data_IF_192563083393
#
_entry.id   IF_192563083393
#
_cell.length_a   1.000
_cell.length_b   1.000
_cell.length_c   1.000
_cell.angle_alpha   90.00
_cell.angle_beta   90.00
_cell.angle_gamma   90.00
#
_symmetry.space_group_name_H-M   'P 1'
#
loop_
_entity.id
_entity.type
_entity.pdbx_description
1 polymer ?
#
# COMPACT_ATOMS: atom_id res chain seq x y z
N UNK A 1 -12.19 -2.21 -16.98
CA UNK A 1 -10.91 -3.02 -17.59
C UNK A 1 -9.62 -2.24 -17.17
N UNK A 2 -9.27 -1.16 -17.67
CA UNK A 2 -8.26 -0.32 -17.78
C UNK A 2 -7.85 -0.43 -15.75
N UNK A 3 -8.91 0.46 -15.44
CA UNK A 3 -8.44 1.12 -13.93
C UNK A 3 -8.57 -0.27 -13.27
N UNK A 4 -8.84 -1.62 -13.16
CA UNK A 4 -8.72 -2.68 -12.75
C UNK A 4 -7.21 -2.84 -12.55
N UNK A 5 -6.99 -3.03 -13.55
CA UNK A 5 -5.77 -3.45 -14.70
C UNK A 5 -4.29 -2.91 -14.16
N UNK A 6 -5.09 -1.42 -14.26
CA UNK A 6 -3.67 -0.61 -13.42
C UNK A 6 -3.54 -0.85 -11.94
N UNK A 7 -4.48 -1.02 -11.39
CA UNK A 7 -4.89 -0.85 -10.12
C UNK A 7 -4.34 -2.51 -9.63
N UNK A 8 -4.11 -3.42 -10.17
CA UNK A 8 -3.47 -4.65 -9.96
C UNK A 8 -1.63 -3.94 -10.14
N UNK A 9 -1.43 -3.93 -11.00
CA UNK A 9 0.07 -3.21 -11.60
C UNK A 9 0.57 -2.58 -10.52
N UNK A 10 -0.45 -1.42 -10.09
CA UNK A 10 -0.14 -0.80 -9.00
C UNK A 10 -0.16 -1.20 -7.44
N UNK A 11 -0.80 -1.95 -7.20
CA UNK A 11 -0.39 -3.31 -6.13
C UNK A 11 0.41 -3.87 -6.42
N UNK A 12 1.22 -4.15 -7.29
CA UNK A 12 2.29 -5.30 -7.53
C UNK A 12 4.10 -5.13 -6.98
N UNK A 13 3.90 -3.73 -7.87
CA UNK A 13 4.84 -2.52 -7.84
C UNK A 13 5.45 -2.10 -6.18
N UNK A 14 3.99 -1.15 -5.75
CA UNK A 14 4.29 -1.00 -4.32
C UNK A 14 4.14 -2.24 -3.17
N UNK A 15 3.47 -3.40 -3.47
CA UNK A 15 3.99 -4.78 -2.71
C UNK A 15 5.37 -5.18 -2.97
N UNK A 16 5.97 -5.29 -3.80
CA UNK A 16 6.95 -5.63 -4.14
C UNK A 16 8.04 -4.32 -3.30
N UNK A 17 8.22 -2.86 -3.42
CA UNK A 17 8.87 -2.00 -2.82
C UNK A 17 8.52 -2.06 -1.29
N UNK A 18 7.30 -2.15 -0.98
CA UNK A 18 7.23 -2.80 0.71
C UNK A 18 7.26 -3.42 1.16
N UNK A 19 7.61 -4.65 0.43
CA UNK A 19 7.66 -6.16 0.99
C UNK A 19 9.55 -5.84 1.29
N UNK A 20 10.28 -4.81 0.22
CA UNK A 20 11.59 -4.94 0.59
C UNK A 20 11.78 -3.62 1.28
N UNK A 21 11.39 -2.77 1.48
CA UNK A 21 11.36 -2.15 3.17
C UNK A 21 10.98 -2.66 4.39
N UNK A 22 9.61 -3.08 3.96
CA UNK A 22 9.69 -4.09 5.38
C UNK A 22 10.37 -4.83 5.95
N UNK A 23 11.35 -5.39 4.95
CA UNK A 23 12.33 -6.47 5.56
C UNK A 23 13.29 -5.72 5.96
N UNK A 24 13.79 -4.17 5.53
CA UNK A 24 15.05 -3.56 5.51
C UNK A 24 14.82 -3.47 7.60
N UNK A 25 13.19 -2.75 7.24
CA UNK A 25 12.49 -2.01 8.65
C UNK A 25 12.67 -3.20 10.00
N UNK A 26 12.37 -4.35 9.71
CA UNK A 26 12.12 -5.59 10.51
C UNK A 26 13.44 -5.74 11.20
N UNK A 27 14.71 -6.04 10.01
CA UNK A 27 16.19 -6.18 10.41
C UNK A 27 16.91 -5.35 10.77
N UNK A 28 16.45 -4.08 10.36
CA UNK A 28 17.41 -3.07 10.81
C UNK A 28 17.08 -2.38 11.78
N UNK A 29 15.83 -1.30 11.29
CA UNK A 29 15.23 -0.45 11.70
C UNK A 29 14.81 -0.62 13.02
N UNK A 30 13.76 -1.27 13.22
CA UNK A 30 12.70 -1.95 13.83
C UNK A 30 13.93 -1.62 15.85
N UNK A 31 14.81 -2.81 15.33
CA UNK A 31 15.55 -3.32 16.38
C UNK A 31 16.85 -2.23 16.70
N UNK A 32 16.46 -0.97 16.56
CA UNK A 32 17.28 0.05 16.75
C UNK A 32 16.56 1.52 17.72
N UNK A 33 15.48 1.37 16.40
CA UNK A 33 14.67 2.63 16.78
C UNK A 33 13.30 2.35 17.46
N UNK A 34 12.82 0.97 17.54
CA UNK A 34 11.15 0.87 17.98
C UNK A 34 10.47 0.23 16.84
N UNK A 35 9.09 0.07 16.70
CA UNK A 35 8.23 0.05 15.96
C UNK A 35 7.57 1.16 14.97
N UNK A 36 7.22 1.84 15.94
CA UNK A 36 6.32 2.87 15.45
C UNK A 36 7.49 3.94 14.97
N UNK A 37 8.58 4.18 15.13
CA UNK A 37 9.56 5.01 14.60
C UNK A 37 9.33 4.37 13.27
N UNK A 38 10.22 3.15 13.08
CA UNK A 38 10.15 2.32 11.73
C UNK A 38 8.97 3.04 10.59
N UNK A 39 8.30 2.25 11.09
CA UNK A 39 7.14 2.81 10.39
C UNK A 39 6.64 4.50 9.96
N UNK A 40 7.07 4.93 10.57
CA UNK A 40 7.18 6.37 10.83
C UNK A 40 8.07 6.78 9.35
N UNK A 41 9.35 6.26 9.15
CA UNK A 41 10.19 6.52 8.60
C UNK A 41 9.70 5.99 6.97
N UNK A 42 9.28 4.77 7.17
CA UNK A 42 8.87 4.11 6.04
C UNK A 42 7.67 4.96 5.09
N UNK A 43 6.71 4.99 6.28
CA UNK A 43 5.66 5.68 5.90
C UNK A 43 5.98 6.93 4.23
N UNK A 44 6.84 8.05 4.40
CA UNK A 44 6.74 9.27 3.77
C UNK A 44 7.07 8.19 2.32
N UNK A 45 8.64 7.40 2.23
CA UNK A 45 9.09 6.34 1.29
C UNK A 45 7.99 5.89 0.77
N UNK A 46 7.24 5.18 0.98
CA UNK A 46 6.07 4.26 0.45
C UNK A 46 4.81 5.60 -0.33
N UNK A 47 4.43 6.52 0.62
CA UNK A 47 3.40 7.21 -0.18
C UNK A 47 4.05 8.31 -1.42
N UNK A 48 5.12 8.32 -0.89
CA UNK A 48 6.00 9.19 -2.12
C UNK A 48 6.00 8.30 -3.26
N UNK A 49 6.66 6.68 -3.24
CA UNK A 49 6.34 6.00 -4.29
C UNK A 49 4.85 5.72 -5.22
N UNK A 50 4.35 6.04 -4.02
CA UNK A 50 2.77 5.57 -4.42
C UNK A 50 2.18 6.24 -5.61
N UNK A 51 2.93 7.85 -4.82
CA UNK A 51 2.20 9.17 -5.75
C UNK A 51 2.72 8.97 -6.88
N UNK A 52 4.52 8.67 -7.45
CA UNK A 52 4.74 8.87 -8.43
C UNK A 52 4.34 7.53 -9.16
N UNK A 53 4.18 6.13 -8.62
CA UNK A 53 3.91 4.93 -9.83
C UNK A 53 2.38 5.52 -9.91
N UNK A 54 1.60 5.68 -9.34
CA UNK A 54 0.24 5.71 -9.29
C UNK A 54 0.67 6.82 -10.88
N UNK A 55 0.97 7.99 -10.56
CA UNK A 55 0.70 8.74 -11.87
C UNK A 55 1.11 8.41 -13.36
N UNK A 56 2.80 7.38 -13.20
CA UNK A 56 3.08 6.71 -14.38
C UNK A 56 2.15 5.85 -14.78
N UNK A 57 1.20 4.88 -13.86
CA UNK A 57 0.77 4.14 -14.70
C UNK A 57 -0.73 4.53 -15.50
N UNK A 58 -0.82 5.73 -14.54
CA UNK A 58 -2.17 6.52 -14.99
C UNK A 58 -1.85 6.90 -16.60
N UNK A 59 -0.80 7.50 -16.63
CA UNK A 59 -0.32 8.05 -18.06
C UNK A 59 0.14 7.01 -18.69
N UNK A 60 0.46 5.44 -18.46
CA UNK A 60 1.36 4.27 -19.55
C UNK A 60 0.08 3.77 -19.82
N UNK A 61 -1.26 3.25 -18.66
CA UNK A 61 -2.25 2.74 -19.49
C UNK A 61 -3.79 3.34 -19.70
N UNK A 62 -3.57 4.90 -19.79
CA UNK A 62 -4.36 5.75 -20.29
C UNK A 62 -6.17 5.82 -19.16
N UNK A 63 -5.77 5.65 -18.42
CA UNK A 63 -6.49 5.47 -17.04
C UNK A 63 -7.26 6.63 -17.34
N UNK A 64 -9.25 6.39 -17.10
CA UNK A 64 -9.84 7.88 -17.41
C UNK A 64 -9.79 8.73 -16.01
N UNK A 65 -10.31 9.82 -16.28
CA UNK A 65 -9.47 10.92 -15.47
C UNK A 65 -11.03 10.93 -14.57
N UNK A 66 -12.22 10.13 -14.19
CA UNK A 66 -13.14 10.31 -13.64
C UNK A 66 -12.90 9.98 -12.84
N UNK A 67 -14.06 9.86 -11.69
CA UNK A 67 -13.80 9.97 -10.35
C UNK A 67 -13.91 8.51 -10.09
N UNK A 68 -14.79 7.38 -10.56
CA UNK A 68 -15.36 6.40 -10.43
C UNK A 68 -14.35 5.17 -11.26
N UNK A 69 -13.02 5.85 -12.15
CA UNK A 69 -12.07 4.67 -12.82
C UNK A 69 -11.31 4.86 -11.77
N UNK A 70 -10.97 5.82 -11.36
CA UNK A 70 -9.66 6.42 -9.75
C UNK A 70 -9.96 5.55 -8.67
N UNK A 71 -11.21 5.59 -8.67
CA UNK A 71 -11.56 5.06 -7.34
C UNK A 71 -11.54 3.49 -7.25
N UNK A 72 -11.84 2.82 -8.58
CA UNK A 72 -11.73 1.17 -8.87
C UNK A 72 -10.41 1.06 -8.88
N UNK A 73 -9.48 1.88 -9.49
CA UNK A 73 -7.59 1.65 -9.42
C UNK A 73 -7.26 1.72 -8.41
N UNK A 74 -7.97 2.33 -7.02
CA UNK A 74 -7.09 2.49 -5.64
C UNK A 74 -8.21 1.61 -5.01
N UNK A 75 -9.37 0.67 -5.30
CA UNK A 75 -9.95 -0.26 -4.54
C UNK A 75 -9.32 -1.74 -4.91
N UNK A 76 -8.99 -1.50 -6.15
CA UNK A 76 -8.42 -2.80 -6.80
C UNK A 76 -6.85 -3.03 -5.94
N UNK A 77 -6.03 -2.07 -5.78
CA UNK A 77 -4.71 -1.88 -5.34
C UNK A 77 -4.79 -2.35 -4.04
N UNK A 78 -5.74 -1.12 -3.34
CA UNK A 78 -6.53 -2.11 -1.65
C UNK A 78 -6.27 -3.10 -1.14
N UNK A 79 -7.61 -3.64 -2.17
CA UNK A 79 -7.89 -5.33 -1.76
C UNK A 79 -7.19 -6.54 -2.15
N UNK A 80 -6.11 -5.93 -3.19
CA UNK A 80 -5.18 -7.24 -3.44
C UNK A 80 -3.85 -6.93 -2.64
N UNK A 81 -3.56 -5.55 -2.11
CA UNK A 81 -2.57 -5.69 -1.05
C UNK A 81 -3.59 -6.26 0.37
N UNK A 82 -4.49 -5.61 0.94
CA UNK A 82 -4.95 -6.52 1.62
C UNK A 82 -4.83 -8.60 2.34
N UNK A 83 -5.59 -8.62 0.46
CA UNK A 83 -5.23 -10.15 0.68
C UNK A 83 -4.04 -10.45 0.67
N UNK A 84 -3.14 -10.04 -0.23
CA UNK A 84 -1.68 -10.48 -0.43
C UNK A 84 -0.92 -10.23 1.01
N UNK A 85 -1.33 -9.43 2.37
CA UNK A 85 -0.86 -9.59 3.48
C UNK A 85 -1.22 -10.25 3.95
N UNK A 86 -2.39 -10.81 4.26
CA UNK A 86 -3.13 -11.49 5.14
C UNK A 86 -2.67 -12.69 4.37
N UNK A 87 -2.20 -13.39 3.30
CA UNK A 87 -1.75 -14.18 2.64
C UNK A 87 -0.44 -14.94 3.47
N UNK A 88 0.33 -13.79 3.31
CA UNK A 88 1.64 -13.78 3.43
C UNK A 88 2.11 -14.10 5.19
N UNK A 89 1.05 -13.62 5.78
CA UNK A 89 0.90 -13.32 6.80
C UNK A 89 0.70 -14.69 7.76
N UNK A 90 -0.42 -15.37 6.67
CA UNK A 90 -1.06 -16.97 7.09
C UNK A 90 0.08 -18.00 6.62
N UNK A 91 0.48 -17.66 5.53
CA UNK A 91 1.19 -18.83 4.49
C UNK A 91 2.71 -18.36 4.82
N UNK A 92 3.55 -17.20 4.47
CA UNK A 92 4.64 -16.95 4.83
C UNK A 92 5.39 -17.02 6.38
N UNK A 93 4.70 -16.11 7.39
CA UNK A 93 5.19 -16.14 8.36
C UNK A 93 4.73 -16.84 9.78
N UNK A 94 3.44 -17.42 9.22
CA UNK A 94 2.78 -18.94 10.17
C UNK A 94 1.80 -17.68 11.39
N UNK A 95 1.62 -16.61 11.01
CA UNK A 95 0.58 -15.89 11.75
C UNK A 95 -0.82 -16.36 11.64
N UNK A 96 -1.48 -16.62 12.39
CA UNK A 96 -3.00 -16.65 12.77
C UNK A 96 -3.66 -15.44 12.30
N UNK A 97 -5.39 -15.57 12.04
CA UNK A 97 -5.64 -14.68 11.55
C UNK A 97 -6.35 -13.59 12.78
N UNK A 98 -6.31 -14.36 13.40
CA UNK A 98 -6.53 -13.57 15.21
C UNK A 98 -4.92 -12.28 15.72
N UNK A 99 -3.93 -12.97 15.51
CA UNK A 99 -2.76 -12.55 14.95
C UNK A 99 -2.60 -11.37 14.71
N UNK A 100 -2.92 -11.39 13.40
CA UNK A 100 -2.59 -10.10 12.43
C UNK A 100 -3.85 -8.88 12.68
N UNK A 101 -5.20 -9.81 13.23
CA UNK A 101 -6.11 -8.58 14.22
C UNK A 101 -5.57 -7.41 14.59
N UNK A 102 -4.90 -8.69 16.01
CA UNK A 102 -4.40 -7.81 17.13
C UNK A 102 -3.09 -6.82 16.78
N UNK A 103 -2.18 -7.28 16.11
CA UNK A 103 -1.33 -6.78 15.33
C UNK A 103 -1.88 -5.07 14.83
N UNK A 104 -3.31 -5.05 14.34
CA UNK A 104 -3.75 -3.90 13.61
C UNK A 104 -4.05 -2.93 14.88
N UNK A 105 -4.61 -3.53 15.64
CA UNK A 105 -4.82 -2.63 17.17
C UNK A 105 -3.42 -1.92 17.82
N UNK A 106 -2.50 -2.37 17.36
CA UNK A 106 -1.23 -1.60 17.83
C UNK A 106 -1.31 -0.43 17.15
N UNK A 107 -0.33 0.31 17.70
CA UNK A 107 0.16 2.16 17.10
C UNK A 107 0.83 1.40 15.67
N UNK A 108 1.86 0.90 15.60
CA UNK A 108 2.90 1.00 14.55
C UNK A 108 1.57 0.05 13.74
N UNK A 109 0.40 -1.13 13.78
CA UNK A 109 -0.25 -1.44 12.98
C UNK A 109 -1.12 -0.51 12.70
N UNK A 110 -1.61 0.65 13.35
CA UNK A 110 -2.77 1.31 12.82
C UNK A 110 -2.02 2.63 11.80
N UNK A 111 -0.92 3.03 12.18
CA UNK A 111 -0.38 3.96 11.56
C UNK A 111 0.04 3.38 9.81
N UNK A 112 0.19 2.22 10.03
CA UNK A 112 0.61 0.97 8.43
C UNK A 112 -0.66 1.20 8.09
N UNK A 113 -1.95 0.67 9.02
CA UNK A 113 -3.29 0.97 8.13
C UNK A 113 -3.89 2.11 7.38
N UNK A 114 -3.64 3.35 8.18
CA UNK A 114 -3.62 4.66 7.75
C UNK A 114 -2.91 4.88 6.11
N UNK A 115 -1.52 4.35 5.98
CA UNK A 115 -0.79 4.37 4.95
C UNK A 115 -1.20 3.49 4.16
N UNK A 116 -1.73 2.13 3.86
CA UNK A 116 -2.40 1.66 3.32
C UNK A 116 -3.83 2.32 2.69
N UNK A 117 -4.54 2.93 3.38
CA UNK A 117 -5.72 3.56 2.79
C UNK A 117 -5.44 4.54 2.16
N UNK A 118 -4.51 5.59 2.22
CA UNK A 118 -4.09 6.55 1.71
C UNK A 118 -3.54 5.91 0.46
N UNK A 119 -2.71 5.00 0.26
CA UNK A 119 -2.47 4.65 -0.61
C UNK A 119 -3.40 4.20 -2.06
N UNK A 120 -4.59 3.49 -1.27
CA UNK A 120 -5.61 3.39 -2.31
C UNK A 120 -6.53 4.77 -2.16
N UNK A 121 -6.42 5.78 -1.85
CA UNK A 121 -6.74 7.13 -2.08
C UNK A 121 -5.87 8.03 -3.34
N UNK A 122 -4.78 7.47 -3.62
CA UNK A 122 -4.21 8.17 -4.14
C UNK A 122 -4.22 8.28 -5.71
N UNK A 123 -5.12 7.50 -6.15
CA UNK A 123 -5.58 7.70 -7.79
C UNK A 123 -6.76 8.41 -7.67
N UNK A 124 -7.65 8.45 -6.95
CA UNK A 124 -8.64 9.33 -6.37
C UNK A 124 -8.52 10.88 -6.35
N UNK A 125 -7.32 11.21 -6.02
CA UNK A 125 -6.72 12.31 -5.20
C UNK A 125 -5.93 12.95 -6.60
N UNK A 126 -5.46 12.04 -7.44
CA UNK A 126 -4.84 12.03 -8.60
C UNK A 126 -6.14 12.54 -9.75
N UNK A 127 -6.89 12.43 -9.15
CA UNK A 127 -7.87 12.64 -10.38
C UNK A 127 -8.50 13.93 -10.14
N UNK A 128 -8.63 14.49 -9.12
CA UNK A 128 -9.00 16.10 -8.85
C UNK A 128 -7.80 16.71 -9.22
N UNK A 129 -6.67 16.55 -8.70
CA UNK A 129 -5.45 17.53 -9.56
C UNK A 129 -4.95 17.50 -10.86
N UNK A 130 -6.08 16.25 -11.61
CA UNK A 130 -5.53 16.60 -12.99
C UNK A 130 -6.86 17.18 -13.64
N UNK A 131 -7.63 17.54 -13.00
CA UNK A 131 -8.97 18.58 -13.75
C UNK A 131 -8.18 20.42 -13.73
#
# INVERSE_FOLDING_TARGET
>A
MRAAAAGAAYFLILFSAGFMLGTLRVLVFAPRLGDVLAVLLELPLMLAASWLVCRSLIRRMAVAADSVSRLLMGLTGFVLLMLAEIALGLLGFGRSLEMQLTALSQPAGLIGLAGQIAFGAIPLLQARKNR
#
